data_IF_563775312294
#
_entry.id   IF_563775312294
#
_cell.length_a   1.000
_cell.length_b   1.000
_cell.length_c   1.000
_cell.angle_alpha   90.00
_cell.angle_beta   90.00
_cell.angle_gamma   90.00
#
_symmetry.space_group_name_H-M   'P 1'
#
loop_
_entity.id
_entity.type
_entity.pdbx_description
1 polymer ?
#
# COMPACT_ATOMS: atom_id res chain seq x y z
N UNK A 1 -9.63 -32.89 37.76
CA UNK A 1 -9.81 -33.33 36.47
C UNK A 1 -10.94 -32.73 35.66
N UNK A 2 -10.47 -32.11 34.45
CA UNK A 2 -11.12 -31.60 33.59
C UNK A 2 -12.11 -32.61 32.70
N UNK A 3 -13.32 -32.89 32.83
CA UNK A 3 -14.43 -33.64 32.43
C UNK A 3 -14.57 -32.64 30.43
N UNK A 4 -14.12 -34.11 29.78
CA UNK A 4 -14.04 -33.65 28.55
C UNK A 4 -15.75 -34.20 28.31
N UNK A 5 -16.04 -33.02 27.32
CA UNK A 5 -17.62 -33.35 27.25
C UNK A 5 -17.30 -34.86 26.08
N UNK A 6 -18.28 -35.68 25.96
CA UNK A 6 -18.59 -36.57 25.07
C UNK A 6 -19.22 -36.22 23.94
N UNK A 7 -18.38 -36.92 22.61
CA UNK A 7 -19.11 -36.45 21.11
C UNK A 7 -19.67 -37.39 20.40
N UNK A 8 -21.45 -37.07 20.49
CA UNK A 8 -22.05 -38.32 20.04
C UNK A 8 -22.84 -37.56 18.32
N UNK A 9 -21.84 -38.72 17.15
CA UNK A 9 -21.96 -38.86 15.85
C UNK A 9 -22.68 -39.93 15.63
N UNK A 10 -23.94 -40.59 15.12
CA UNK A 10 -25.09 -41.43 14.63
C UNK A 10 -25.02 -42.57 15.24
N UNK A 11 -25.12 -42.03 16.74
CA UNK A 11 -25.61 -42.79 18.32
C UNK A 11 -24.32 -43.43 18.86
N UNK A 12 -23.01 -42.86 18.82
CA UNK A 12 -21.68 -43.53 18.65
C UNK A 12 -21.23 -42.43 19.62
N UNK A 13 -20.84 -43.23 20.89
CA UNK A 13 -20.37 -42.33 22.18
C UNK A 13 -18.80 -42.17 21.47
N UNK A 14 -17.96 -41.29 20.77
CA UNK A 14 -16.63 -41.17 20.94
C UNK A 14 -15.66 -40.44 22.22
N UNK A 15 -15.04 -41.52 22.96
CA UNK A 15 -14.52 -40.75 24.23
C UNK A 15 -13.34 -39.97 23.93
N UNK A 16 -13.65 -39.18 24.93
CA UNK A 16 -12.21 -37.75 25.05
C UNK A 16 -11.07 -37.76 24.14
N UNK A 17 -11.25 -37.84 22.97
CA UNK A 17 -9.58 -37.79 22.41
C UNK A 17 -9.79 -36.20 21.46
N UNK A 18 -8.49 -36.14 21.56
CA UNK A 18 -8.20 -35.00 21.30
C UNK A 18 -8.22 -35.15 19.62
N UNK A 19 -9.32 -34.19 19.30
CA UNK A 19 -10.04 -33.69 17.99
C UNK A 19 -8.63 -33.80 17.14
N UNK A 20 -8.24 -34.62 15.96
CA UNK A 20 -7.18 -34.61 14.98
C UNK A 20 -7.89 -33.49 13.91
N UNK A 21 -7.78 -32.27 13.58
CA UNK A 21 -8.16 -31.53 12.26
C UNK A 21 -7.67 -31.81 10.67
N UNK A 22 -8.45 -32.16 9.84
CA UNK A 22 -7.58 -31.37 8.87
C UNK A 22 -8.37 -30.43 8.38
N UNK A 23 -7.67 -29.45 7.74
CA UNK A 23 -7.68 -28.35 6.73
C UNK A 23 -7.88 -28.39 5.81
N UNK A 24 -8.85 -28.14 4.98
CA UNK A 24 -9.27 -27.83 3.49
C UNK A 24 -9.06 -26.04 2.93
N UNK A 25 -9.36 -25.97 2.22
CA UNK A 25 -9.15 -24.73 1.59
C UNK A 25 -10.07 -24.63 0.59
N UNK A 26 -10.73 -23.71 0.14
CA UNK A 26 -11.72 -23.85 -0.64
C UNK A 26 -11.33 -22.54 -1.33
N UNK A 27 -11.24 -21.83 -2.91
CA UNK A 27 -11.22 -20.80 -3.52
C UNK A 27 -12.09 -20.17 -4.32
N UNK A 28 -12.83 -19.47 -4.25
CA UNK A 28 -14.18 -18.90 -5.15
C UNK A 28 -13.49 -18.86 -5.90
N UNK A 29 -14.78 -19.14 -7.41
CA UNK A 29 -14.49 -19.04 -8.42
C UNK A 29 -13.45 -17.90 -9.03
N UNK A 30 -13.41 -16.87 -8.82
CA UNK A 30 -12.68 -15.43 -9.24
C UNK A 30 -11.52 -15.49 -8.65
N UNK A 31 -11.08 -16.46 -7.80
CA UNK A 31 -10.02 -16.25 -6.94
C UNK A 31 -9.98 -15.20 -5.78
N UNK A 32 -10.86 -14.23 -5.77
CA UNK A 32 -10.73 -13.22 -4.67
C UNK A 32 -11.09 -14.01 -2.73
N UNK A 33 -11.62 -14.75 -3.02
CA UNK A 33 -11.84 -14.82 -1.54
C UNK A 33 -10.95 -16.34 -1.39
N UNK A 34 -10.95 -16.90 -0.12
CA UNK A 34 -10.55 -18.33 0.12
C UNK A 34 -11.10 -18.80 1.84
N UNK A 35 -11.39 -19.56 1.40
CA UNK A 35 -11.94 -20.33 2.99
C UNK A 35 -10.98 -21.23 3.28
N UNK A 36 -10.73 -21.59 4.58
CA UNK A 36 -10.06 -22.03 5.37
C UNK A 36 -11.38 -23.03 6.14
N UNK A 37 -10.99 -24.48 6.50
CA UNK A 37 -12.14 -25.33 7.20
C UNK A 37 -11.72 -26.36 7.51
N UNK A 38 -11.52 -26.59 8.98
CA UNK A 38 -11.22 -27.83 9.73
C UNK A 38 -12.50 -29.22 9.70
N UNK A 39 -12.16 -30.09 9.58
CA UNK A 39 -13.18 -30.97 9.89
C UNK A 39 -12.40 -32.30 10.49
N UNK A 40 -12.92 -32.43 11.66
CA UNK A 40 -12.16 -33.56 12.59
C UNK A 40 -12.46 -34.86 11.58
N UNK A 41 -10.98 -35.57 11.93
CA UNK A 41 -10.41 -36.77 11.19
C UNK A 41 -11.52 -37.71 11.42
N UNK A 42 -11.75 -38.04 12.35
CA UNK A 42 -12.50 -38.80 13.29
C UNK A 42 -14.08 -39.28 13.19
N UNK A 43 -14.47 -37.68 13.50
CA UNK A 43 -16.15 -37.72 13.79
C UNK A 43 -16.90 -36.59 12.57
N UNK A 44 -15.76 -36.21 12.01
CA UNK A 44 -16.46 -35.10 10.85
C UNK A 44 -16.96 -33.96 11.51
N UNK A 45 -16.78 -33.26 12.90
CA UNK A 45 -17.15 -32.27 13.58
C UNK A 45 -16.43 -30.99 12.40
N UNK A 46 -17.00 -30.29 12.43
CA UNK A 46 -16.66 -28.68 11.27
C UNK A 46 -15.93 -27.88 12.92
N UNK A 47 -14.33 -27.92 12.63
CA UNK A 47 -13.23 -26.94 13.75
C UNK A 47 -13.94 -25.72 13.36
N UNK A 48 -12.49 -24.86 13.11
CA UNK A 48 -12.46 -23.53 13.22
C UNK A 48 -12.43 -23.24 11.70
N UNK A 49 -13.69 -22.40 11.05
CA UNK A 49 -13.62 -21.81 9.46
C UNK A 49 -13.50 -20.25 9.73
N UNK A 50 -12.61 -20.19 8.83
CA UNK A 50 -12.51 -18.62 8.27
C UNK A 50 -12.73 -18.63 6.75
N UNK A 51 -13.25 -17.51 6.32
CA UNK A 51 -12.90 -16.70 4.85
C UNK A 51 -12.22 -15.43 4.63
N UNK A 52 -11.52 -15.05 4.12
CA UNK A 52 -11.02 -14.31 3.63
C UNK A 52 -10.60 -13.57 2.09
N UNK A 53 -10.72 -12.29 2.46
CA UNK A 53 -10.40 -11.46 0.82
C UNK A 53 -8.63 -12.28 0.26
N UNK A 54 -9.13 -12.12 -0.85
CA UNK A 54 -7.03 -12.70 -1.21
C UNK A 54 -6.87 -10.95 -1.99
N UNK A 55 -5.61 -11.04 -1.63
CA UNK A 55 -4.68 -9.96 -2.05
C UNK A 55 -4.09 -10.37 -3.53
N UNK A 56 -4.62 -9.47 -4.92
CA UNK A 56 -4.26 -9.62 -5.82
C UNK A 56 -2.58 -8.61 -6.27
N UNK A 57 -2.19 -9.43 -6.97
CA UNK A 57 -0.47 -8.83 -7.01
C UNK A 57 -0.88 -9.26 -9.02
N UNK A 58 0.39 -9.00 -9.39
CA UNK A 58 1.09 -8.72 -10.96
C UNK A 58 2.64 -9.82 -10.64
N UNK A 59 2.11 -11.38 -10.56
CA UNK A 59 3.31 -11.91 -10.59
C UNK A 59 4.43 -12.07 -12.08
N UNK A 60 3.87 -11.95 -13.43
CA UNK A 60 3.80 -11.35 -14.36
C UNK A 60 3.54 -11.11 -15.40
N UNK A 61 4.46 -9.70 -15.77
CA UNK A 61 2.77 -8.59 -16.63
C UNK A 61 3.05 -9.48 -18.06
N UNK A 62 1.66 -9.15 -18.20
CA UNK A 62 1.07 -9.69 -19.86
C UNK A 62 2.45 -8.55 -21.23
N UNK A 63 2.77 -9.30 -22.06
CA UNK A 63 3.05 -8.43 -23.11
C UNK A 63 1.85 -8.90 -24.43
N UNK A 64 2.13 -8.76 -25.71
CA UNK A 64 1.48 -8.69 -26.73
C UNK A 64 1.68 -9.95 -27.24
N UNK A 65 3.27 -10.66 -26.82
CA UNK A 65 3.43 -12.32 -27.12
C UNK A 65 3.20 -13.15 -26.29
N UNK A 66 2.70 -12.57 -25.09
CA UNK A 66 2.78 -13.20 -24.23
C UNK A 66 1.92 -13.70 -22.75
N UNK A 67 1.01 -14.18 -22.59
CA UNK A 67 0.23 -14.28 -21.79
C UNK A 67 0.64 -13.51 -20.08
N UNK A 68 0.15 -13.00 -19.07
CA UNK A 68 0.96 -12.57 -18.04
C UNK A 68 0.11 -13.22 -16.61
N UNK A 69 0.85 -13.38 -15.49
CA UNK A 69 0.67 -14.06 -14.49
C UNK A 69 -0.09 -13.46 -12.97
N UNK A 70 -1.05 -13.25 -12.74
CA UNK A 70 -2.08 -12.53 -11.68
C UNK A 70 -1.75 -13.79 -10.58
N UNK A 71 -1.75 -12.79 -9.48
CA UNK A 71 -1.39 -14.34 -7.90
C UNK A 71 -2.75 -13.46 -6.97
N UNK A 72 -2.82 -14.05 -6.70
CA UNK A 72 -3.87 -14.21 -5.46
C UNK A 72 -3.48 -14.47 -4.04
N UNK A 73 -3.20 -14.02 -3.37
CA UNK A 73 -3.00 -14.54 -1.51
C UNK A 73 -3.81 -14.36 -0.96
N UNK A 74 -4.18 -15.58 -0.35
CA UNK A 74 -4.73 -15.35 0.84
C UNK A 74 -4.23 -15.62 2.34
N UNK A 75 -4.76 -14.64 2.97
CA UNK A 75 -3.67 -14.44 4.37
C UNK A 75 -5.15 -14.66 5.45
N UNK A 76 -4.97 -15.60 6.01
CA UNK A 76 -5.75 -15.77 7.53
C UNK A 76 -5.12 -15.33 8.23
N UNK A 77 -6.22 -15.05 9.41
CA UNK A 77 -5.85 -13.99 10.99
C UNK A 77 -5.80 -15.60 11.83
N UNK A 78 -6.57 -16.28 11.95
CA UNK A 78 -6.42 -17.49 12.72
C UNK A 78 -4.73 -18.26 12.15
N UNK A 79 -4.22 -18.44 13.18
CA UNK A 79 -2.51 -19.20 12.82
C UNK A 79 -3.16 -20.74 12.89
N UNK A 80 -3.96 -21.10 12.69
CA UNK A 80 -4.08 -22.43 12.93
C UNK A 80 -4.32 -22.85 11.20
N UNK A 81 -4.65 -21.76 10.03
CA UNK A 81 -4.47 -21.94 8.54
C UNK A 81 -3.17 -21.01 8.06
N UNK A 82 -2.74 -21.96 7.02
CA UNK A 82 -1.54 -21.63 6.64
C UNK A 82 -1.77 -20.47 4.93
N UNK A 83 -0.88 -19.85 4.76
CA UNK A 83 -1.24 -18.50 3.65
C UNK A 83 -1.53 -19.60 2.11
N UNK A 84 -2.14 -18.99 1.30
CA UNK A 84 -2.87 -19.97 0.25
C UNK A 84 -2.83 -19.07 -0.70
N UNK A 85 -2.23 -19.32 -1.90
CA UNK A 85 -1.95 -18.64 -3.35
C UNK A 85 -2.76 -19.58 -4.46
N UNK A 86 -3.09 -18.37 -5.14
CA UNK A 86 -3.85 -18.53 -6.29
C UNK A 86 -3.18 -18.17 -7.60
N UNK A 87 -3.11 -18.56 -8.54
CA UNK A 87 -2.28 -18.13 -9.97
C UNK A 87 -3.60 -17.67 -10.97
N UNK A 88 -3.50 -17.00 -11.71
CA UNK A 88 -4.97 -16.86 -13.08
C UNK A 88 -4.00 -16.10 -14.24
N UNK A 89 -4.39 -16.37 -15.18
CA UNK A 89 -3.95 -16.11 -16.67
C UNK A 89 -4.26 -14.34 -16.68
N UNK A 90 -3.38 -13.57 -16.95
CA UNK A 90 -3.78 -12.17 -17.45
C UNK A 90 -3.69 -12.47 -19.18
N UNK A 91 -4.63 -11.79 -20.02
CA UNK A 91 -4.16 -12.09 -21.55
C UNK A 91 -3.43 -11.41 -22.13
N UNK A 92 -3.34 -12.19 -23.15
CA UNK A 92 -1.84 -10.63 -23.85
C UNK A 92 -2.59 -9.21 -24.41
N UNK A 93 -1.60 -9.00 -24.13
CA UNK A 93 -2.01 -7.19 -25.09
C UNK A 93 -2.95 -7.32 -26.59
N UNK A 94 -3.79 -6.47 -26.37
CA UNK A 94 -3.99 -6.22 -28.01
C UNK A 94 -2.99 -5.25 -28.55
N UNK A 95 -2.44 -5.82 -29.78
CA UNK A 95 -1.61 -4.96 -30.46
C UNK A 95 -2.20 -3.72 -30.63
N UNK A 96 -2.15 -2.74 -30.78
CA UNK A 96 -2.39 -1.43 -31.15
C UNK A 96 -2.17 -1.23 -32.38
N UNK A 97 -3.92 -0.64 -33.18
CA UNK A 97 -3.86 -0.72 -34.24
C UNK A 97 -2.57 0.00 -35.25
N UNK A 98 -1.88 -0.22 -36.21
CA UNK A 98 -1.01 0.13 -37.18
C UNK A 98 -2.12 1.33 -37.91
N UNK A 99 -1.61 2.42 -37.84
CA UNK A 99 -2.21 4.16 -38.60
C UNK A 99 -2.10 3.19 -40.28
N UNK A 100 -2.54 3.38 -41.03
CA UNK A 100 -2.19 2.50 -42.32
C UNK A 100 -1.52 3.95 -43.16
N UNK A 101 0.00 3.43 -43.37
CA UNK A 101 0.73 4.05 -43.98
C UNK A 101 0.17 4.01 -45.27
N UNK A 102 -0.05 5.52 -45.60
CA UNK A 102 -0.32 6.17 -47.09
C UNK A 102 0.39 5.92 -47.88
N UNK A 103 0.22 4.94 -49.20
CA UNK A 103 0.68 4.82 -50.48
C UNK A 103 1.71 6.12 -51.02
N UNK A 104 2.89 5.83 -51.51
CA UNK A 104 3.84 6.76 -51.72
C UNK A 104 3.52 7.09 -53.33
N UNK A 105 3.07 8.07 -53.42
CA UNK A 105 2.86 8.87 -54.77
C UNK A 105 4.28 9.05 -55.78
N UNK A 106 4.66 8.77 -56.84
CA UNK A 106 5.49 9.01 -57.75
C UNK A 106 5.95 10.17 -58.12
N UNK A 107 7.60 10.38 -57.90
CA UNK A 107 7.99 12.11 -58.03
C UNK A 107 7.28 12.44 -59.38
N UNK A 108 7.59 13.67 -59.69
CA UNK A 108 7.65 14.78 -60.83
C UNK A 108 8.50 16.10 -60.31
N UNK A 109 9.38 16.55 -61.63
CA UNK A 109 10.35 17.13 -60.91
C UNK A 109 10.40 18.41 -60.97
N UNK A 110 11.05 19.32 -60.63
CA UNK A 110 11.79 20.50 -60.98
C UNK A 110 11.36 22.02 -61.27
N UNK A 111 11.02 22.84 -61.09
CA UNK A 111 11.29 24.20 -61.22
C UNK A 111 11.17 25.27 -60.65
N UNK A 112 12.25 26.66 -60.98
CA UNK A 112 12.63 26.97 -59.31
C UNK A 112 11.76 28.43 -59.01
N UNK A 113 12.18 28.57 -57.45
CA UNK A 113 12.30 30.24 -56.64
C UNK A 113 11.64 31.06 -57.38
N UNK A 114 10.68 31.65 -56.55
CA UNK A 114 10.71 33.22 -55.97
C UNK A 114 10.16 33.37 -54.27
N UNK A 115 10.84 34.70 -53.74
CA UNK A 115 10.65 34.80 -52.50
C UNK A 115 9.30 35.59 -51.95
N UNK A 116 8.85 35.53 -50.55
CA UNK A 116 8.55 36.87 -49.68
C UNK A 116 7.09 36.21 -49.75
N UNK A 117 6.85 35.88 -48.40
CA UNK A 117 5.77 36.52 -47.89
C UNK A 117 5.77 35.97 -46.34
N UNK A 118 5.33 36.50 -45.35
CA UNK A 118 5.56 35.87 -44.08
C UNK A 118 4.24 35.36 -43.75
N UNK A 119 3.86 34.00 -43.32
CA UNK A 119 2.98 33.07 -42.73
C UNK A 119 2.98 33.47 -40.79
N UNK A 120 1.46 33.59 -40.48
CA UNK A 120 0.98 33.92 -39.84
C UNK A 120 1.37 32.60 -38.91
N UNK A 121 1.39 32.77 -37.15
CA UNK A 121 2.16 31.90 -36.48
C UNK A 121 0.51 30.10 -36.30
N UNK A 122 0.87 29.38 -36.85
CA UNK A 122 0.04 28.50 -36.63
C UNK A 122 -0.30 28.07 -35.08
N UNK A 123 -1.89 27.92 -34.92
CA UNK A 123 -2.41 27.74 -33.72
C UNK A 123 -2.28 27.18 -33.29
N UNK A 124 -1.83 26.51 -31.45
CA UNK A 124 -1.23 25.89 -30.89
C UNK A 124 -1.89 24.34 -30.41
N UNK A 125 -1.82 23.43 -31.33
CA UNK A 125 -2.33 22.19 -31.16
C UNK A 125 -2.63 21.51 -29.37
N UNK A 126 -4.30 22.20 -29.35
CA UNK A 126 -4.87 21.95 -28.61
C UNK A 126 -4.29 20.14 -27.67
N UNK A 127 -4.05 20.75 -26.40
CA UNK A 127 -3.16 19.13 -25.79
C UNK A 127 -4.12 18.01 -25.47
N UNK A 128 -3.82 16.93 -26.46
CA UNK A 128 -4.34 15.94 -26.12
C UNK A 128 -4.40 15.38 -25.27
N UNK A 129 -5.54 15.15 -24.41
CA UNK A 129 -6.06 14.61 -22.75
C UNK A 129 -5.85 14.00 -22.69
N UNK A 130 -4.51 13.07 -22.75
CA UNK A 130 -4.17 11.79 -22.35
C UNK A 130 -4.35 11.61 -20.58
N UNK A 131 -5.52 11.51 -20.31
CA UNK A 131 -5.83 11.60 -18.66
C UNK A 131 -5.02 10.06 -18.23
N UNK A 132 -4.08 10.07 -17.93
CA UNK A 132 -3.06 9.01 -16.95
C UNK A 132 -3.89 8.42 -15.87
N UNK A 133 -4.75 7.26 -15.74
CA UNK A 133 -5.07 6.66 -14.73
C UNK A 133 -4.39 6.33 -14.04
N UNK A 134 -4.64 6.71 -12.49
CA UNK A 134 -3.69 6.25 -11.39
C UNK A 134 -3.62 4.58 -11.03
N UNK A 135 -2.69 4.25 -10.54
CA UNK A 135 -2.75 2.76 -10.16
C UNK A 135 -3.66 2.23 -9.41
N UNK A 136 -4.27 1.16 -9.77
CA UNK A 136 -5.26 0.20 -8.79
C UNK A 136 -4.79 0.30 -7.15
N UNK A 137 -6.01 0.20 -6.53
CA UNK A 137 -5.64 0.27 -5.02
C UNK A 137 -5.17 -0.85 -4.85
N UNK A 138 -3.98 -0.82 -3.87
CA UNK A 138 -3.64 -2.23 -3.35
C UNK A 138 -2.04 -1.97 -3.87
N UNK A 139 -1.68 -1.43 -5.15
CA UNK A 139 -0.56 -1.60 -5.50
C UNK A 139 0.42 -0.60 -5.33
N UNK A 140 1.98 -1.37 -4.38
CA UNK A 140 2.85 -0.85 -4.22
C UNK A 140 3.89 0.13 -5.65
N UNK A 141 4.02 1.03 -5.08
CA UNK A 141 4.73 2.26 -6.02
C UNK A 141 6.03 2.19 -4.90
N UNK A 142 6.89 2.68 -5.72
CA UNK A 142 8.18 3.63 -5.81
C UNK A 142 8.72 4.69 -6.09
N UNK A 143 9.03 5.90 -4.96
CA UNK A 143 9.13 6.66 -5.75
C UNK A 143 10.96 6.70 -5.52
N UNK A 144 10.97 8.45 -6.69
CA UNK A 144 12.55 8.34 -6.68
C UNK A 144 13.58 8.18 -6.19
N UNK A 145 13.55 8.63 -4.43
CA UNK A 145 14.09 8.42 -3.66
C UNK A 145 13.85 6.70 -3.00
N UNK A 146 13.53 5.83 -3.74
CA UNK A 146 13.24 4.64 -3.25
C UNK A 146 12.77 4.11 -1.73
N UNK A 147 11.72 5.09 -1.30
CA UNK A 147 10.64 4.97 -0.02
C UNK A 147 9.60 4.70 -0.94
N UNK A 148 8.63 3.00 -0.45
CA UNK A 148 7.51 2.44 -1.19
C UNK A 148 6.01 2.49 -0.36
N UNK A 149 5.44 2.65 -0.98
CA UNK A 149 4.20 3.50 -1.06
C UNK A 149 2.93 2.39 -1.55
N UNK A 150 1.95 2.76 -0.84
CA UNK A 150 0.77 1.54 -1.44
C UNK A 150 0.12 2.55 -1.80
N UNK A 151 -0.95 2.21 -2.66
CA UNK A 151 -2.43 3.07 -3.34
C UNK A 151 -3.65 2.46 -2.27
N UNK A 152 -4.00 3.85 -2.08
CA UNK A 152 -5.07 3.53 -0.92
C UNK A 152 -6.87 4.21 -1.67
N UNK A 153 -6.02 4.83 -2.62
CA UNK A 153 -7.55 5.38 -3.54
C UNK A 153 -6.65 5.59 -5.01
N UNK A 154 -7.70 5.04 -5.41
CA UNK A 154 -7.67 5.47 -7.37
C UNK A 154 -8.41 6.33 -8.19
N UNK A 155 -8.90 7.22 -7.25
CA UNK A 155 -9.84 8.05 -8.12
C UNK A 155 -8.78 9.28 -8.83
N UNK A 156 -9.42 9.36 -10.46
CA UNK A 156 -8.52 9.90 -11.22
C UNK A 156 -7.83 11.53 -10.59
N UNK A 157 -8.77 12.42 -10.27
CA UNK A 157 -8.34 13.98 -9.48
C UNK A 157 -8.16 13.58 -8.37
N UNK A 158 -7.95 12.62 -7.37
CA UNK A 158 -7.35 12.75 -5.95
C UNK A 158 -7.05 11.58 -5.52
N UNK A 159 -5.92 10.40 -6.38
CA UNK A 159 -5.20 9.33 -6.07
C UNK A 159 -4.52 9.45 -4.86
N UNK A 160 -4.41 8.78 -3.71
CA UNK A 160 -3.69 8.52 -2.57
C UNK A 160 -3.13 7.45 -2.30
N UNK A 161 -2.13 7.81 -1.53
CA UNK A 161 -1.03 6.19 -1.07
C UNK A 161 -0.74 6.28 0.54
N UNK A 162 -0.48 5.90 0.82
CA UNK A 162 0.10 5.09 2.07
C UNK A 162 1.66 5.02 2.47
N UNK A 163 2.56 5.55 3.23
CA UNK A 163 3.96 5.85 3.08
C UNK A 163 3.92 4.31 3.78
N UNK A 164 5.04 3.30 3.28
CA UNK A 164 4.77 1.72 3.74
C UNK A 164 5.98 1.90 4.63
N UNK A 165 7.40 2.25 4.11
CA UNK A 165 8.91 2.31 4.23
C UNK A 165 9.48 2.93 3.76
N UNK A 166 10.42 3.62 4.28
CA UNK A 166 11.69 4.36 3.73
C UNK A 166 12.41 3.56 2.93
N UNK A 167 13.57 3.87 2.06
CA UNK A 167 14.43 3.38 1.43
C UNK A 167 15.72 2.86 2.79
N UNK A 168 16.61 1.50 2.37
CA UNK A 168 17.23 0.75 3.39
C UNK A 168 18.53 2.25 3.98
N UNK A 169 18.59 2.08 4.83
CA UNK A 169 19.89 2.90 5.48
C UNK A 169 19.73 4.53 5.35
N UNK A 170 19.00 5.25 5.39
CA UNK A 170 18.67 6.44 5.03
C UNK A 170 18.49 6.97 6.42
N UNK A 171 19.36 8.06 6.92
CA UNK A 171 19.82 9.18 7.68
C UNK A 171 18.14 10.11 8.17
N UNK A 172 18.11 10.91 7.19
CA UNK A 172 16.93 11.66 6.95
C UNK A 172 15.48 11.27 5.85
N UNK A 173 14.47 11.38 6.63
CA UNK A 173 13.42 10.93 5.72
C UNK A 173 12.20 12.18 5.30
N UNK A 174 11.79 11.67 4.54
CA UNK A 174 10.67 13.09 3.96
C UNK A 174 9.73 11.92 3.66
N UNK A 175 8.40 12.01 4.42
CA UNK A 175 7.05 11.62 4.18
C UNK A 175 6.37 12.60 3.53
N UNK A 176 6.20 12.84 2.21
CA UNK A 176 6.12 13.96 1.26
C UNK A 176 4.42 14.47 1.20
N UNK A 177 3.92 15.26 0.58
CA UNK A 177 2.49 15.85 0.87
C UNK A 177 1.96 14.83 -0.06
N UNK A 178 2.53 14.74 -1.22
CA UNK A 178 2.64 13.79 -2.58
C UNK A 178 3.92 14.05 -3.47
N UNK A 179 3.45 12.36 -4.07
CA UNK A 179 4.55 11.69 -4.96
C UNK A 179 4.27 11.40 -6.35
N UNK A 180 4.92 11.76 -7.37
CA UNK A 180 4.81 11.56 -8.79
C UNK A 180 5.24 10.31 -9.58
N UNK A 181 5.03 9.38 -9.41
CA UNK A 181 5.58 7.98 -10.22
C UNK A 181 4.62 8.12 -11.26
N UNK A 182 5.13 7.52 -12.47
CA UNK A 182 4.91 7.21 -13.89
C UNK A 182 3.83 8.32 -14.92
N UNK A 183 4.10 10.01 -14.15
CA UNK A 183 3.52 10.73 -14.47
C UNK A 183 2.15 11.21 -13.40
N UNK A 184 2.06 10.23 -12.83
CA UNK A 184 0.51 10.50 -12.06
C UNK A 184 1.09 10.87 -10.56
N UNK A 185 0.39 12.15 -10.07
CA UNK A 185 0.26 12.82 -9.07
C UNK A 185 -0.31 12.16 -7.70
N UNK A 186 0.37 11.31 -6.44
CA UNK A 186 -0.72 10.73 -5.56
C UNK A 186 -0.56 12.10 -4.49
N UNK A 187 -1.39 11.81 -3.36
CA UNK A 187 -1.47 12.67 -1.96
C UNK A 187 -1.05 11.62 -1.13
N UNK A 188 0.02 11.53 -0.26
CA UNK A 188 0.56 10.70 0.72
C UNK A 188 -0.21 11.16 2.10
N UNK A 189 -1.75 10.26 2.54
CA UNK A 189 -2.34 10.42 3.46
C UNK A 189 -2.31 9.82 4.74
N UNK A 190 -0.92 8.39 4.86
CA UNK A 190 -0.89 8.24 5.83
C UNK A 190 0.11 7.56 5.92
N UNK A 191 0.91 7.00 7.09
CA UNK A 191 2.17 6.08 7.34
C UNK A 191 1.46 4.65 7.82
N UNK A 192 2.11 3.81 7.21
CA UNK A 192 1.49 2.63 7.44
C UNK A 192 2.21 2.37 9.01
N UNK A 193 1.27 1.54 9.69
CA UNK A 193 1.48 0.30 10.67
C UNK A 193 3.02 0.01 10.68
N UNK A 194 4.14 -0.15 11.91
CA UNK A 194 5.28 -1.11 11.53
C UNK A 194 6.40 0.09 10.58
N UNK A 195 5.87 1.33 9.72
CA UNK A 195 6.48 1.76 8.82
C UNK A 195 8.15 1.74 8.71
N UNK A 196 8.30 2.36 10.24
CA UNK A 196 9.95 2.35 10.88
C UNK A 196 10.02 1.47 12.37
N UNK A 197 9.27 0.48 12.50
CA UNK A 197 9.84 -0.31 13.57
C UNK A 197 10.85 -0.58 13.76
N UNK A 198 11.67 -0.27 14.86
CA UNK A 198 13.00 -1.02 15.33
C UNK A 198 13.99 0.01 14.42
N UNK A 199 13.72 0.95 13.33
CA UNK A 199 14.72 1.53 12.32
C UNK A 199 15.86 1.91 13.07
N UNK A 200 16.97 1.78 13.36
CA UNK A 200 17.91 2.04 14.26
C UNK A 200 18.81 3.52 13.29
N UNK A 201 18.84 3.14 12.03
CA UNK A 201 19.43 4.20 11.04
C UNK A 201 18.65 5.98 10.94
N UNK A 202 17.26 5.58 11.16
CA UNK A 202 16.57 7.04 10.80
C UNK A 202 17.01 7.74 12.03
N UNK A 203 17.53 9.12 11.84
CA UNK A 203 17.65 10.13 13.04
C UNK A 203 16.62 11.33 12.70
N UNK A 204 16.74 11.74 11.37
CA UNK A 204 15.30 12.99 11.11
C UNK A 204 14.06 12.69 10.63
N UNK A 205 13.14 12.93 10.56
CA UNK A 205 11.78 12.40 9.83
C UNK A 205 10.83 13.90 9.63
N UNK A 206 10.74 14.40 8.61
CA UNK A 206 9.07 15.44 8.41
C UNK A 206 8.33 14.24 7.82
N UNK A 207 7.16 14.86 8.11
CA UNK A 207 5.65 14.91 8.21
C UNK A 207 4.74 15.49 7.45
N UNK A 208 4.11 15.52 6.51
CA UNK A 208 3.95 16.78 5.86
C UNK A 208 2.59 16.83 5.87
N UNK A 209 2.08 17.94 5.04
CA UNK A 209 0.79 18.56 4.92
C UNK A 209 -0.41 17.29 4.66
N UNK A 210 -0.66 16.85 4.56
CA UNK A 210 -1.07 15.52 3.77
C UNK A 210 -1.48 14.20 4.72
N UNK A 211 -0.72 14.16 5.74
CA UNK A 211 -0.89 12.87 6.41
C UNK A 211 -2.05 13.49 6.89
N UNK A 212 -2.79 12.68 7.47
CA UNK A 212 -4.16 12.43 8.09
C UNK A 212 -4.07 11.32 9.49
N UNK A 213 -3.10 10.42 8.71
CA UNK A 213 -3.11 8.59 10.04
C UNK A 213 -2.19 8.66 10.07
N UNK A 214 -1.31 7.93 11.14
CA UNK A 214 -0.04 7.73 11.59
C UNK A 214 -0.34 6.38 12.05
N UNK A 215 0.02 5.01 11.91
CA UNK A 215 -0.38 3.60 12.05
C UNK A 215 0.62 2.77 13.23
N UNK A 216 -0.45 2.23 14.06
CA UNK A 216 0.26 1.53 15.38
C UNK A 216 1.54 1.39 15.13
N UNK A 217 2.32 1.69 16.05
CA UNK A 217 3.98 1.27 16.41
C UNK A 217 4.97 2.06 15.28
N UNK A 218 4.34 2.88 13.72
CA UNK A 218 5.12 3.44 12.95
C UNK A 218 6.08 3.90 13.02
N UNK A 219 6.85 4.39 14.23
CA UNK A 219 8.38 4.53 14.55
C UNK A 219 8.71 3.69 15.99
N UNK A 220 7.81 2.80 16.23
CA UNK A 220 8.51 2.38 17.55
C UNK A 220 9.95 2.11 17.78
N UNK A 221 10.42 2.25 18.65
CA UNK A 221 12.25 1.88 18.56
C UNK A 221 12.64 2.37 18.10
N UNK A 222 12.58 3.19 17.15
CA UNK A 222 13.43 4.36 16.75
C UNK A 222 14.58 4.89 17.81
N UNK A 223 15.58 3.97 18.07
CA UNK A 223 16.22 4.94 19.21
C UNK A 223 16.94 6.15 18.68
N UNK A 224 17.26 6.14 17.22
CA UNK A 224 18.43 7.08 16.68
C UNK A 224 17.27 8.19 16.64
N UNK A 225 16.09 8.14 16.41
CA UNK A 225 15.10 9.44 15.85
C UNK A 225 15.25 10.74 16.97
N UNK A 226 16.40 12.12 16.51
CA UNK A 226 16.54 13.07 17.29
C UNK A 226 15.02 13.94 16.96
N UNK A 227 14.79 13.93 15.88
CA UNK A 227 14.23 15.43 15.02
C UNK A 227 12.79 15.05 14.25
N UNK A 228 12.05 14.83 14.72
CA UNK A 228 10.50 14.85 13.88
C UNK A 228 9.91 15.98 13.51
N UNK A 229 9.99 16.61 12.29
CA UNK A 229 9.16 17.74 12.26
C UNK A 229 7.43 17.30 11.37
N UNK A 230 6.50 17.36 11.99
CA UNK A 230 4.96 17.38 11.83
C UNK A 230 4.28 18.32 11.14
N UNK A 231 4.34 18.73 9.97
CA UNK A 231 3.63 20.02 9.50
C UNK A 231 2.37 19.89 9.06
N UNK A 232 1.64 18.39 9.32
CA UNK A 232 0.31 18.42 9.43
C UNK A 232 -0.52 18.75 10.28
N UNK A 233 -1.55 19.48 10.28
CA UNK A 233 -3.07 19.73 11.60
C UNK A 233 -3.47 18.64 11.54
N UNK A 234 -4.04 18.03 10.17
CA UNK A 234 -5.08 17.08 10.37
C UNK A 234 -4.80 15.49 11.54
N UNK A 235 -3.92 15.32 12.30
CA UNK A 235 -3.84 14.48 13.32
C UNK A 235 -4.74 14.62 14.29
N UNK A 236 -5.37 13.22 14.90
CA UNK A 236 -6.25 13.40 16.31
C UNK A 236 -6.12 12.46 17.09
N UNK A 237 -6.25 12.41 17.98
CA UNK A 237 -5.76 10.90 19.32
C UNK A 237 -6.72 9.85 18.30
N UNK A 238 -7.63 9.60 17.60
CA UNK A 238 -8.25 8.54 16.55
C UNK A 238 -7.37 7.93 15.29
N UNK A 239 -6.69 9.04 15.24
CA UNK A 239 -5.65 8.81 13.51
C UNK A 239 -3.95 8.81 14.03
N UNK A 240 -3.71 8.69 14.68
CA UNK A 240 -2.73 8.30 15.67
C UNK A 240 -2.58 7.04 16.10
N UNK A 241 -2.21 5.80 16.01
CA UNK A 241 -1.40 4.78 16.38
C UNK A 241 -1.18 4.29 17.70
N UNK A 242 -1.36 3.58 18.77
CA UNK A 242 -1.15 2.86 19.50
C UNK A 242 0.83 3.14 19.98
N UNK A 243 1.39 3.48 20.34
CA UNK A 243 3.12 3.32 20.23
C UNK A 243 3.55 4.01 19.24
N UNK A 244 2.43 4.75 18.41
CA UNK A 244 3.10 5.18 17.01
C UNK A 244 4.97 5.70 17.51
N UNK A 245 5.09 6.45 18.43
CA UNK A 245 6.66 7.43 18.60
C UNK A 245 7.09 6.62 19.66
N UNK A 246 6.73 5.53 20.42
CA UNK A 246 6.96 5.20 21.98
C UNK A 246 8.71 4.57 21.20
N UNK A 247 9.47 4.76 22.26
CA UNK A 247 11.00 4.43 21.76
C UNK A 247 11.69 5.02 20.91
N UNK A 248 11.24 6.17 20.81
CA UNK A 248 12.05 7.29 19.78
C UNK A 248 13.95 8.17 20.84
N UNK A 249 14.27 8.51 20.22
CA UNK A 249 15.47 9.19 21.11
C UNK A 249 14.89 9.88 22.82
N UNK A 250 15.39 9.89 23.94
CA UNK A 250 15.11 10.53 25.01
C UNK A 250 15.16 11.49 24.51
N UNK A 251 15.90 12.27 24.13
CA UNK A 251 16.27 13.46 23.83
C UNK A 251 15.82 14.23 22.83
N UNK A 252 14.58 13.40 21.96
CA UNK A 252 14.62 13.73 21.02
C UNK A 252 13.67 15.08 20.99
N UNK A 253 13.61 16.37 19.93
CA UNK A 253 12.70 17.03 19.42
C UNK A 253 11.65 16.85 18.40
N UNK A 254 10.49 17.07 18.83
CA UNK A 254 9.19 17.22 17.69
C UNK A 254 8.85 18.36 17.31
N UNK A 255 8.78 18.93 16.55
CA UNK A 255 8.75 20.42 15.98
C UNK A 255 7.12 19.83 15.66
N UNK A 256 5.79 21.14 15.89
CA UNK A 256 4.83 20.46 15.21
C UNK A 256 4.18 22.63 15.16
N UNK A 257 2.63 22.43 14.35
CA UNK A 257 2.15 23.95 13.87
C UNK A 257 2.05 24.66 15.49
N UNK A 258 2.14 25.71 15.58
CA UNK A 258 2.20 26.58 16.22
C UNK A 258 0.37 26.57 17.14
N UNK A 259 -0.45 26.33 15.95
CA UNK A 259 -1.74 26.40 16.24
C UNK A 259 -2.15 25.29 16.67
N UNK A 260 -1.51 24.09 16.73
CA UNK A 260 -1.63 22.51 17.56
C UNK A 260 -0.93 22.32 18.19
N UNK A 261 0.00 23.21 18.89
CA UNK A 261 0.99 22.95 19.55
C UNK A 261 0.16 22.56 21.39
N UNK A 262 -0.50 22.67 21.80
CA UNK A 262 -1.09 22.09 23.20
C UNK A 262 -2.28 20.68 22.43
N UNK A 263 -2.62 20.37 21.64
CA UNK A 263 -3.41 19.23 20.71
C UNK A 263 -1.93 18.51 20.90
N UNK A 264 -1.29 18.54 20.43
CA UNK A 264 -0.11 17.29 19.48
C UNK A 264 0.70 16.85 20.70
N UNK A 265 1.19 18.05 22.02
CA UNK A 265 0.89 17.67 23.15
C UNK A 265 0.70 16.12 23.49
N UNK A 266 -0.58 16.83 23.80
CA UNK A 266 -1.32 15.37 24.50
C UNK A 266 -1.68 14.57 23.55
N UNK A 267 -2.11 14.72 22.15
CA UNK A 267 -1.76 13.57 21.52
C UNK A 267 -0.45 12.22 21.63
N UNK A 268 1.01 13.12 21.11
CA UNK A 268 1.79 12.29 21.24
C UNK A 268 2.30 11.86 22.28
N UNK A 269 1.76 12.33 23.58
CA UNK A 269 1.73 11.53 24.84
C UNK A 269 0.76 10.44 25.05
N UNK A 270 -0.15 10.19 24.42
CA UNK A 270 -1.07 9.56 24.05
C UNK A 270 -0.26 8.26 22.82
N UNK A 271 0.41 8.32 22.08
CA UNK A 271 1.29 7.78 21.34
C UNK A 271 2.66 7.19 21.62
N UNK A 272 2.83 7.64 23.14
CA UNK A 272 3.70 7.08 23.72
C UNK A 272 5.70 7.46 23.59
N UNK A 273 5.43 9.14 23.44
CA UNK A 273 6.51 9.55 23.62
C UNK A 273 7.15 9.71 25.06
N UNK A 274 8.14 9.52 25.59
CA UNK A 274 8.75 9.54 26.98
C UNK A 274 8.32 11.45 26.99
N UNK A 275 8.64 11.21 28.72
CA UNK A 275 8.78 12.52 29.36
C UNK A 275 9.68 13.49 28.65
N UNK A 276 10.80 12.85 28.67
CA UNK A 276 12.06 13.99 28.33
C UNK A 276 12.03 14.39 26.81
N UNK A 277 11.26 13.90 25.92
CA UNK A 277 10.96 14.21 24.94
C UNK A 277 10.06 15.64 24.19
N UNK A 278 11.42 16.85 23.67
CA UNK A 278 10.85 17.98 23.76
C UNK A 278 9.72 18.00 22.54
N UNK A 279 8.36 18.53 22.50
CA UNK A 279 7.23 19.10 21.82
C UNK A 279 7.11 20.63 21.73
N UNK A 280 8.20 20.89 20.62
CA UNK A 280 7.92 22.58 20.51
C UNK A 280 7.27 23.08 19.21
N UNK A 281 7.07 24.25 18.89
CA UNK A 281 5.83 24.94 17.46
C UNK A 281 7.16 25.55 16.58
N UNK A 282 6.72 24.87 15.77
CA UNK A 282 7.92 25.56 14.11
C UNK A 282 7.41 27.16 14.23
#
# INVERSE_FOLDING_TARGET
VLGGAAVYKDGDVYANTEHTYDVTYTWSADKKNCTAKQNCRLCGIEGAKETVAAAYSIKKQATEQAEGIGLYTAVFKNGLFTIQTAEVKIAKLTPKPSQPTNPSNPSNPTKPSDPSKPTNPSNPTKPTNNKKKPAAKGTTLKDSKGATYKVTGAKVKNPTVTYVKPKKNVKKVSIPATITVKGMKYRVTAVSKDAFKNNKKVKQVTIDKNVKNIGKNAFYGCKNLKKVTIKTTKLTKKTVGKNAFKGIHKKATIKVPKKKLNAYKKLLKNAGISKSVKVVKM
#
